data_IF_540022107644
#
_entry.id   IF_540022107644
#
_cell.length_a   1.000
_cell.length_b   1.000
_cell.length_c   1.000
_cell.angle_alpha   90.00
_cell.angle_beta   90.00
_cell.angle_gamma   90.00
#
_symmetry.space_group_name_H-M   'P 1'
#
loop_
_entity.id
_entity.type
_entity.pdbx_description
1 polymer ?
#
# COMPACT_ATOMS: atom_id res chain seq x y z
N UNK A 1 6.78 -1.85 -10.26
CA UNK A 1 6.95 -1.01 -9.41
C UNK A 1 6.36 -1.43 -7.92
N UNK A 2 6.96 -1.10 -7.12
CA UNK A 2 5.75 -0.38 -5.83
C UNK A 2 6.12 0.69 -5.00
N UNK A 3 5.14 1.44 -4.83
CA UNK A 3 5.36 2.69 -4.35
C UNK A 3 4.51 2.84 -3.04
N UNK A 4 5.30 3.23 -1.57
CA UNK A 4 5.02 3.36 -0.61
C UNK A 4 4.87 4.93 -0.23
N UNK A 5 3.62 5.52 -0.07
CA UNK A 5 3.17 6.68 -0.24
C UNK A 5 2.79 7.29 1.38
N UNK A 6 3.50 8.02 1.84
CA UNK A 6 2.36 8.59 3.06
C UNK A 6 1.64 9.92 3.04
N UNK A 7 1.27 9.86 3.85
CA UNK A 7 0.36 11.10 4.20
C UNK A 7 1.63 12.33 4.62
N UNK A 8 0.94 13.29 3.76
CA UNK A 8 1.75 14.63 3.86
C UNK A 8 0.77 15.84 4.11
N UNK A 9 1.10 16.90 5.57
CA UNK A 9 0.56 17.95 5.40
C UNK A 9 0.30 18.84 3.48
N UNK A 10 -0.21 19.14 3.36
CA UNK A 10 -0.06 20.24 1.96
C UNK A 10 1.17 20.94 2.03
N UNK A 11 1.84 21.09 2.92
CA UNK A 11 2.41 22.67 2.92
C UNK A 11 4.18 22.39 2.49
N UNK A 12 4.57 22.62 1.51
CA UNK A 12 5.94 22.37 0.67
C UNK A 12 6.19 21.09 0.40
N UNK A 13 5.77 20.98 -0.93
CA UNK A 13 6.40 20.05 -1.75
C UNK A 13 7.58 20.31 -2.88
N UNK A 14 8.66 19.93 -2.48
CA UNK A 14 10.44 20.08 -3.11
C UNK A 14 10.87 18.78 -3.31
N UNK A 15 11.05 19.32 -4.47
CA UNK A 15 11.78 17.58 -4.77
C UNK A 15 13.53 17.81 -4.99
N UNK A 16 14.12 16.88 -3.83
CA UNK A 16 15.42 17.05 -3.85
C UNK A 16 15.63 15.79 -3.66
N UNK A 17 16.82 15.33 -4.06
CA UNK A 17 17.44 13.93 -4.37
C UNK A 17 16.99 12.75 -3.81
N UNK A 18 16.70 11.85 -5.05
CA UNK A 18 16.47 10.52 -4.49
C UNK A 18 17.97 9.53 -4.10
N UNK A 19 18.08 9.01 -2.95
CA UNK A 19 19.21 7.55 -2.64
C UNK A 19 18.81 6.85 -3.62
N UNK A 20 19.44 5.90 -4.41
CA UNK A 20 19.24 5.04 -5.11
C UNK A 20 19.86 3.32 -4.42
N UNK A 21 19.73 2.71 -3.72
CA UNK A 21 20.06 1.95 -3.59
C UNK A 21 19.70 -0.11 -4.52
N UNK A 22 21.19 0.19 -5.29
CA UNK A 22 20.71 -1.55 -5.63
C UNK A 22 21.54 -2.49 -5.20
N UNK A 23 19.96 -3.87 -4.93
CA UNK A 23 20.45 -4.75 -4.47
C UNK A 23 20.33 -6.07 -5.13
N UNK A 24 21.76 -6.50 -5.37
CA UNK A 24 22.24 -7.38 -5.67
C UNK A 24 21.66 -7.68 -6.74
N UNK A 25 21.50 -9.69 -7.31
CA UNK A 25 20.99 -9.73 -8.31
C UNK A 25 19.92 -9.79 -9.26
N UNK A 26 19.16 -9.67 -7.75
CA UNK A 26 17.47 -9.44 -7.78
C UNK A 26 17.31 -8.01 -8.08
N UNK A 27 17.57 -7.17 -8.70
CA UNK A 27 17.47 -5.89 -9.28
C UNK A 27 16.32 -4.93 -8.82
N UNK A 28 16.71 -4.32 -7.62
CA UNK A 28 15.99 -3.75 -6.76
C UNK A 28 16.08 -2.34 -6.83
N UNK A 29 15.81 -1.62 -7.46
CA UNK A 29 15.85 -0.22 -6.69
C UNK A 29 15.24 0.88 -5.82
N UNK A 30 15.57 1.21 -4.99
CA UNK A 30 14.72 2.42 -3.64
C UNK A 30 15.00 3.69 -4.80
N UNK A 31 13.92 4.20 -4.55
CA UNK A 31 14.11 5.96 -4.94
C UNK A 31 13.07 6.72 -3.85
N UNK A 32 13.65 7.40 -2.93
CA UNK A 32 13.40 8.10 -1.63
C UNK A 32 13.23 9.46 -2.09
N UNK A 33 11.90 10.25 -1.77
CA UNK A 33 11.67 11.38 -1.88
C UNK A 33 11.17 12.01 -0.60
N UNK A 34 12.64 12.68 0.11
CA UNK A 34 12.84 13.11 1.31
C UNK A 34 12.51 14.33 1.88
N UNK A 35 11.26 14.16 2.30
CA UNK A 35 10.76 15.66 2.95
C UNK A 35 11.20 15.49 4.36
N UNK A 36 11.91 16.62 5.13
CA UNK A 36 12.49 16.53 6.65
C UNK A 36 11.76 16.48 7.38
N UNK A 37 11.12 15.09 7.58
CA UNK A 37 10.17 14.70 9.07
C UNK A 37 11.40 13.64 9.90
N UNK A 38 11.48 14.01 11.36
CA UNK A 38 12.78 12.92 11.81
C UNK A 38 11.68 11.75 12.40
N UNK A 39 10.54 11.39 12.47
CA UNK A 39 10.25 10.00 12.77
C UNK A 39 9.98 9.16 12.04
N UNK A 40 10.41 8.16 11.99
CA UNK A 40 10.69 6.84 11.42
C UNK A 40 8.61 6.06 12.17
N UNK A 41 7.97 5.81 10.69
CA UNK A 41 6.79 5.28 10.38
C UNK A 41 6.94 3.66 10.20
N UNK A 42 7.94 3.47 9.58
CA UNK A 42 8.18 1.97 9.04
C UNK A 42 10.08 1.72 9.49
N UNK A 43 10.41 0.50 10.06
CA UNK A 43 11.97 0.22 10.23
C UNK A 43 12.18 -1.17 9.82
N UNK A 44 12.96 -1.24 8.74
CA UNK A 44 13.75 -2.40 8.30
C UNK A 44 14.83 -2.78 9.28
N UNK A 45 14.59 -3.74 9.93
CA UNK A 45 16.28 -4.73 10.67
C UNK A 45 16.53 -5.93 10.17
N UNK A 46 17.64 -5.85 9.75
CA UNK A 46 18.27 -6.90 9.08
C UNK A 46 17.17 -7.99 8.22
N UNK A 47 16.25 -7.19 7.61
CA UNK A 47 15.48 -8.03 6.50
C UNK A 47 15.75 -8.32 5.44
N UNK A 48 15.46 -9.60 5.34
CA UNK A 48 15.38 -10.43 4.16
C UNK A 48 14.54 -10.90 3.93
N UNK A 49 14.05 -11.29 2.44
CA UNK A 49 13.14 -11.61 1.96
C UNK A 49 13.13 -12.84 0.82
N UNK A 50 12.31 -13.89 0.95
CA UNK A 50 12.49 -14.89 -0.67
C UNK A 50 12.83 -14.22 -1.80
N UNK A 51 13.69 -14.52 -2.68
CA UNK A 51 13.59 -13.80 -3.98
C UNK A 51 13.53 -14.54 -5.09
N UNK A 52 13.23 -16.25 -4.47
CA UNK A 52 12.59 -16.98 -6.07
C UNK A 52 11.77 -17.60 -5.26
N UNK A 53 10.85 -18.23 -6.14
CA UNK A 53 9.64 -18.97 -5.59
C UNK A 53 10.12 -20.86 -5.58
N UNK A 54 10.53 -20.75 -6.84
CA UNK A 54 11.37 -21.99 -6.67
C UNK A 54 12.24 -22.31 -5.68
N UNK A 55 12.96 -21.70 -5.38
CA UNK A 55 14.46 -22.10 -4.39
C UNK A 55 14.08 -21.11 -3.24
N UNK A 56 13.09 -21.30 -2.42
CA UNK A 56 13.22 -20.97 -0.97
C UNK A 56 14.59 -20.18 -0.06
N UNK A 57 15.74 -21.27 -0.73
CA UNK A 57 16.79 -20.56 0.02
C UNK A 57 17.54 -19.20 -0.71
N UNK A 58 17.27 -19.02 -2.04
CA UNK A 58 17.38 -17.94 -2.48
C UNK A 58 16.50 -16.39 -1.76
N UNK A 59 17.33 -15.96 -1.05
CA UNK A 59 17.39 -14.39 0.02
C UNK A 59 18.09 -13.29 -0.81
N UNK A 60 17.95 -12.31 -0.25
CA UNK A 60 18.72 -10.98 -0.42
C UNK A 60 20.50 -11.16 -0.02
N UNK A 61 21.40 -10.88 -0.61
CA UNK A 61 22.69 -11.09 -0.59
C UNK A 61 23.07 -9.96 0.47
N UNK A 62 22.55 -8.72 0.79
CA UNK A 62 22.76 -7.90 1.92
C UNK A 62 21.20 -7.71 2.57
N UNK A 63 21.41 -8.18 3.80
CA UNK A 63 20.11 -7.84 4.54
C UNK A 63 19.65 -6.33 5.05
N UNK A 64 18.49 -5.73 4.48
CA UNK A 64 18.00 -4.41 4.66
C UNK A 64 17.82 -3.96 5.98
N UNK A 65 18.67 -2.73 6.20
CA UNK A 65 18.58 -2.34 7.26
C UNK A 65 18.17 -0.73 7.04
N UNK A 66 17.19 0.05 6.95
CA UNK A 66 16.25 0.99 6.92
C UNK A 66 14.99 1.55 7.57
N UNK A 67 15.07 2.73 7.37
CA UNK A 67 13.80 3.71 7.98
C UNK A 67 13.45 4.68 6.91
N UNK A 68 11.88 4.33 7.25
CA UNK A 68 10.86 5.08 6.02
C UNK A 68 10.30 6.49 7.16
N UNK A 69 10.62 7.41 6.62
CA UNK A 69 10.19 8.10 7.95
C UNK A 69 8.84 9.17 7.45
N UNK A 70 8.35 9.61 8.26
CA UNK A 70 6.98 10.82 8.00
C UNK A 70 6.95 11.27 6.22
N UNK A 71 6.06 11.42 5.68
CA UNK A 71 5.78 12.38 4.44
C UNK A 71 6.84 11.70 3.44
N UNK A 72 7.56 10.51 3.53
CA UNK A 72 8.62 10.28 2.45
C UNK A 72 7.62 9.81 1.72
N UNK A 73 7.99 9.49 0.13
CA UNK A 73 7.37 8.43 -0.96
C UNK A 73 8.72 7.80 -1.43
N UNK A 74 8.58 6.11 -1.70
CA UNK A 74 9.49 5.52 -1.65
C UNK A 74 9.09 4.86 -3.23
N UNK A 75 10.05 4.32 -4.07
CA UNK A 75 9.37 3.62 -4.86
C UNK A 75 10.67 2.54 -5.19
N UNK A 76 9.88 0.97 -5.10
CA UNK A 76 10.67 -0.30 -5.18
C UNK A 76 10.47 -0.44 -6.46
N UNK A 77 11.74 -0.48 -7.32
CA UNK A 77 11.62 -1.24 -8.69
C UNK A 77 12.32 -2.34 -8.46
N UNK A 78 11.41 -3.49 -9.34
CA UNK A 78 11.96 -5.04 -9.51
C UNK A 78 11.75 -5.63 -10.57
N UNK A 79 12.41 -6.21 -11.06
CA UNK A 79 11.69 -6.81 -12.18
C UNK A 79 11.49 -8.15 -12.04
N UNK A 80 11.46 -8.77 -10.87
CA UNK A 80 10.66 -9.81 -9.86
C UNK A 80 9.35 -9.52 -9.33
N UNK A 81 8.58 -10.33 -10.17
CA UNK A 81 7.45 -10.28 -9.83
C UNK A 81 6.66 -10.43 -7.97
N UNK A 82 7.45 -12.12 -8.19
CA UNK A 82 7.58 -12.56 -6.68
C UNK A 82 8.10 -11.80 -5.75
N UNK A 83 8.91 -11.43 -6.03
CA UNK A 83 9.64 -10.77 -4.66
C UNK A 83 8.99 -9.13 -4.25
N UNK A 84 8.23 -8.93 -5.98
CA UNK A 84 7.44 -7.41 -5.34
C UNK A 84 5.75 -7.74 -4.77
N UNK A 85 5.49 -9.09 -4.85
CA UNK A 85 4.97 -9.69 -4.17
C UNK A 85 5.13 -9.82 -2.33
N UNK A 86 6.13 -10.74 -2.33
CA UNK A 86 6.93 -11.04 -1.10
C UNK A 86 6.92 -9.50 -0.35
N UNK A 87 7.61 -8.63 -0.83
CA UNK A 87 7.79 -7.07 0.45
C UNK A 87 6.05 -6.43 0.22
N UNK A 88 4.95 -6.57 -0.47
CA UNK A 88 3.80 -6.46 -0.71
C UNK A 88 3.50 -7.28 0.68
N UNK A 89 3.38 -8.63 0.53
CA UNK A 89 3.25 -9.15 1.73
C UNK A 89 3.49 -8.68 2.85
N UNK A 90 4.81 -8.98 2.94
CA UNK A 90 5.60 -8.81 4.09
C UNK A 90 5.24 -7.40 5.22
N UNK A 91 5.31 -6.30 3.99
CA UNK A 91 4.30 -5.04 4.48
C UNK A 91 3.12 -4.93 4.94
N UNK A 92 2.37 -5.77 4.52
CA UNK A 92 1.10 -6.38 4.54
C UNK A 92 0.57 -6.79 6.14
N UNK A 93 2.27 -7.47 6.64
CA UNK A 93 1.87 -8.18 8.06
C UNK A 93 1.10 -9.98 7.20
N UNK A 94 1.21 -10.13 6.38
CA UNK A 94 0.82 -11.34 5.64
C UNK A 94 1.82 -12.73 5.56
N UNK A 95 2.70 -12.44 5.85
CA UNK A 95 4.13 -13.68 5.28
C UNK A 95 5.40 -12.30 5.91
N UNK A 96 5.87 -13.66 6.90
CA UNK A 96 6.91 -13.24 7.64
C UNK A 96 8.00 -13.23 7.17
N UNK A 97 9.27 -12.38 7.11
CA UNK A 97 10.69 -11.86 6.51
C UNK A 97 11.18 -13.56 6.95
N UNK A 98 12.30 -13.81 6.18
CA UNK A 98 13.16 -14.88 6.27
C UNK A 98 14.22 -14.55 7.57
N UNK A 99 14.63 -13.05 7.07
CA UNK A 99 15.23 -12.82 8.89
C UNK A 99 14.64 -11.39 8.95
N UNK A 100 14.87 -11.07 10.00
CA UNK A 100 15.10 -9.53 10.92
C UNK A 100 13.33 -9.47 10.80
N UNK A 101 12.85 -8.66 10.75
CA UNK A 101 11.96 -7.61 11.26
C UNK A 101 11.44 -6.39 10.69
N UNK A 102 10.16 -6.29 10.56
CA UNK A 102 9.20 -4.91 9.95
C UNK A 102 8.71 -4.23 11.28
N UNK A 103 8.97 -3.44 11.63
CA UNK A 103 8.76 -2.74 12.85
C UNK A 103 7.42 -1.52 12.21
N UNK A 104 6.47 -1.45 12.79
CA UNK A 104 5.81 -0.13 12.43
C UNK A 104 5.11 0.41 13.29
N UNK A 105 5.26 2.21 13.58
CA UNK A 105 4.87 3.10 14.37
C UNK A 105 3.56 3.80 13.97
N UNK A 106 3.11 3.61 12.85
CA UNK A 106 1.76 3.71 12.17
C UNK A 106 1.28 2.67 11.84
N UNK A 107 -0.40 2.95 11.21
CA UNK A 107 -1.22 1.57 10.47
C UNK A 107 -0.96 1.29 8.86
N UNK A 108 -0.43 0.98 8.35
CA UNK A 108 -0.12 0.61 7.30
C UNK A 108 -1.37 0.02 6.69
N UNK A 109 -2.15 0.64 5.24
CA UNK A 109 -2.90 0.20 4.75
C UNK A 109 -2.78 -1.28 3.77
N UNK A 110 -3.82 -1.85 3.56
CA UNK A 110 -3.91 -2.89 2.53
C UNK A 110 -3.24 -2.32 1.20
N UNK A 111 -2.83 -3.07 0.44
CA UNK A 111 -1.93 -2.73 -1.31
C UNK A 111 -3.21 -1.84 -1.76
N UNK A 112 -3.58 -0.30 -2.01
CA UNK A 112 -4.06 0.16 -3.13
C UNK A 112 -4.88 -0.89 -4.48
N UNK A 113 -6.04 -1.03 -4.72
CA UNK A 113 -6.26 -1.61 -5.54
C UNK A 113 -6.38 -2.85 -5.33
N UNK A 114 -6.06 -3.57 -4.25
CA UNK A 114 -6.41 -4.89 -3.98
C UNK A 114 -7.60 -5.09 -3.35
N UNK A 115 -7.73 -6.42 -3.57
CA UNK A 115 -9.48 -7.05 -2.45
C UNK A 115 -9.54 -6.32 -1.54
N UNK A 116 -8.32 -5.99 -0.70
CA UNK A 116 -7.85 -5.73 0.88
C UNK A 116 -8.43 -7.15 1.78
N UNK A 117 -8.61 -8.11 1.12
CA UNK A 117 -8.69 -9.29 2.24
C UNK A 117 -10.15 -9.41 1.73
N UNK A 118 -11.30 -8.38 1.57
CA UNK A 118 -12.87 -8.79 1.38
C UNK A 118 -13.53 -10.23 0.56
N UNK A 119 -14.52 -10.65 0.85
CA UNK A 119 -14.76 -11.80 0.71
C UNK A 119 -15.68 -11.33 -1.01
N UNK A 120 -15.70 -11.44 -1.86
CA UNK A 120 -16.47 -11.31 -2.91
C UNK A 120 -17.88 -11.33 -3.02
N UNK A 121 -18.55 -12.07 -2.19
CA UNK A 121 -19.37 -12.60 -2.14
C UNK A 121 -20.72 -11.35 -1.34
N UNK A 122 -19.65 -10.51 -0.66
CA UNK A 122 -20.18 -9.24 0.37
C UNK A 122 -20.89 -8.08 -0.44
N UNK A 123 -21.48 -7.34 -0.14
CA UNK A 123 -22.45 -6.45 -0.50
C UNK A 123 -21.23 -5.27 -0.14
N UNK A 124 -21.22 -4.00 -1.06
CA UNK A 124 -20.56 -2.86 -0.63
C UNK A 124 -20.96 -2.09 0.72
N UNK A 125 -22.26 -2.34 1.29
CA UNK A 125 -22.33 -1.58 2.59
C UNK A 125 -21.89 -2.67 4.06
N UNK A 126 -21.63 -4.01 3.81
CA UNK A 126 -21.10 -4.63 4.77
C UNK A 126 -19.62 -5.01 4.54
N UNK A 127 -19.24 -5.15 3.89
CA UNK A 127 -17.71 -4.54 3.27
C UNK A 127 -17.47 -3.85 3.92
N UNK A 128 -18.28 -2.06 3.60
CA UNK A 128 -18.01 -1.15 4.46
C UNK A 128 -17.74 -0.65 5.74
N UNK A 129 -19.40 -1.48 6.34
CA UNK A 129 -19.48 -1.39 7.55
C UNK A 129 -18.55 -2.31 9.11
N UNK A 130 -17.89 -3.36 8.21
CA UNK A 130 -16.59 -4.46 8.28
C UNK A 130 -15.45 -3.57 8.68
N UNK A 131 -15.05 -2.96 7.48
CA UNK A 131 -13.64 -1.89 7.41
C UNK A 131 -13.76 -0.74 8.22
N UNK A 132 -14.92 0.28 8.32
CA UNK A 132 -15.39 1.06 9.12
C UNK A 132 -15.09 0.36 11.23
N UNK A 133 -15.09 -0.82 11.30
CA UNK A 133 -15.17 -1.28 12.58
C UNK A 133 -13.76 -1.55 12.60
N UNK A 134 -13.16 -2.15 11.70
CA UNK A 134 -11.48 -2.57 11.62
C UNK A 134 -10.67 -1.51 12.12
N UNK A 135 -11.32 -0.19 11.53
CA UNK A 135 -10.21 0.81 10.98
C UNK A 135 -10.72 2.17 11.49
N UNK A 136 -11.71 2.17 12.67
CA UNK A 136 -12.44 3.45 13.03
C UNK A 136 -11.86 4.38 13.08
N UNK A 137 -10.39 4.39 14.31
CA UNK A 137 -9.72 5.13 14.29
C UNK A 137 -8.85 6.02 12.83
N UNK A 138 -8.92 5.12 11.57
CA UNK A 138 -8.56 5.66 10.50
C UNK A 138 -9.78 6.52 9.81
N UNK A 139 -10.85 5.83 9.88
CA UNK A 139 -12.11 6.79 9.26
C UNK A 139 -12.17 7.51 10.09
N UNK A 140 -11.99 8.12 11.60
CA UNK A 140 -12.22 9.45 12.13
C UNK A 140 -11.28 10.42 11.87
N UNK A 141 -10.05 10.01 11.14
CA UNK A 141 -8.65 10.83 11.27
C UNK A 141 -9.62 11.08 8.79
N UNK A 142 -10.33 10.71 8.54
CA UNK A 142 -10.41 10.94 7.24
C UNK A 142 -10.64 11.97 6.58
N UNK A 143 -9.84 12.78 5.76
CA UNK A 143 -10.56 14.12 5.34
C UNK A 143 -12.12 13.47 4.24
N UNK A 144 -11.97 12.67 3.86
CA UNK A 144 -13.30 12.27 2.72
C UNK A 144 -14.33 11.70 4.12
N UNK A 145 -15.72 12.77 3.61
CA UNK A 145 -16.91 12.03 4.80
C UNK A 145 -17.53 10.88 3.91
N UNK A 146 -18.13 10.18 4.84
CA UNK A 146 -19.17 9.18 3.73
C UNK A 146 -20.11 9.19 3.17
N UNK A 147 -20.85 10.25 2.90
CA UNK A 147 -21.66 11.27 2.09
C UNK A 147 -21.00 11.51 0.63
N UNK A 148 -19.80 11.93 0.80
CA UNK A 148 -18.82 12.27 -0.54
C UNK A 148 -18.46 10.99 -0.91
N UNK A 149 -17.88 10.08 -0.29
CA UNK A 149 -17.83 8.31 -0.41
C UNK A 149 -18.85 7.84 -1.58
N UNK A 150 -19.90 7.77 -0.87
CA UNK A 150 -21.12 7.37 -1.34
C UNK A 150 -21.62 8.58 -2.73
N UNK A 151 -21.08 9.36 -2.49
CA UNK A 151 -21.61 10.37 -3.95
C UNK A 151 -20.65 10.15 -5.31
N UNK A 152 -19.57 9.90 -5.14
CA UNK A 152 -18.59 9.14 -5.59
C UNK A 152 -18.86 7.94 -6.24
N UNK A 153 -19.17 6.55 -5.62
CA UNK A 153 -19.51 5.55 -5.62
C UNK A 153 -21.24 5.56 -6.70
N UNK A 154 -21.63 6.52 -6.61
CA UNK A 154 -22.77 6.87 -7.26
C UNK A 154 -22.47 7.02 -8.24
N UNK A 155 -21.83 7.90 -9.01
CA UNK A 155 -21.25 8.32 -10.18
C UNK A 155 -20.90 7.08 -10.90
N UNK A 156 -20.47 6.22 -10.15
CA UNK A 156 -19.91 4.53 -11.00
C UNK A 156 -20.72 3.53 -11.05
N UNK A 157 -22.46 3.97 -10.47
CA UNK A 157 -23.52 3.06 -10.15
C UNK A 157 -23.10 2.43 -9.13
N UNK A 158 -21.81 2.57 -8.54
CA UNK A 158 -21.86 1.50 -7.75
C UNK A 158 -23.12 1.78 -6.48
N UNK A 159 -24.09 0.73 -5.84
CA UNK A 159 -25.12 1.09 -4.96
C UNK A 159 -24.61 -0.38 -3.78
N UNK A 160 -25.07 0.95 -2.21
CA UNK A 160 -24.82 -0.51 -1.04
C UNK A 160 -25.46 -1.63 -1.30
N UNK A 161 -26.05 -1.76 -1.79
CA UNK A 161 -26.86 -3.50 -1.81
C UNK A 161 -26.43 -4.45 -3.39
N UNK A 162 -25.11 -3.59 -3.90
CA UNK A 162 -24.13 -4.42 -4.85
C UNK A 162 -23.73 -5.25 -4.38
N UNK A 163 -23.52 -6.69 -4.95
CA UNK A 163 -22.24 -7.46 -4.20
C UNK A 163 -20.89 -7.77 -5.24
N UNK A 164 -19.82 -7.35 -4.75
CA UNK A 164 -18.91 -7.17 -5.08
C UNK A 164 -18.24 -7.80 -6.15
N UNK A 165 -18.32 -9.21 -6.54
CA UNK A 165 -18.39 -10.09 -7.48
C UNK A 165 -19.23 -9.55 -8.44
N UNK A 166 -20.55 -8.79 -8.51
CA UNK A 166 -21.09 -8.03 -9.61
C UNK A 166 -20.61 -7.02 -10.46
N UNK A 167 -19.44 -6.49 -9.23
CA UNK A 167 -19.39 -5.13 -10.35
C UNK A 167 -18.37 -5.84 -11.67
N UNK A 168 -18.40 -4.97 -12.63
CA UNK A 168 -17.26 -4.99 -13.68
C UNK A 168 -15.59 -4.60 -12.94
N UNK A 169 -15.01 -4.91 -13.80
CA UNK A 169 -13.63 -4.78 -13.61
C UNK A 169 -13.46 -3.27 -13.47
N UNK A 170 -14.00 -2.17 -14.12
CA UNK A 170 -13.52 -0.71 -13.95
C UNK A 170 -14.24 -0.76 -12.54
N UNK A 171 -15.43 -1.21 -12.15
CA UNK A 171 -16.17 -1.07 -11.00
C UNK A 171 -15.38 -1.40 -9.78
N UNK A 172 -15.08 -2.64 -9.96
CA UNK A 172 -13.80 -3.09 -8.86
C UNK A 172 -12.79 -2.24 -8.65
N UNK A 173 -12.06 -1.56 -9.35
CA UNK A 173 -10.85 -0.77 -9.90
C UNK A 173 -11.12 0.25 -8.93
N UNK A 174 -11.85 1.05 -9.11
CA UNK A 174 -12.58 2.55 -8.74
C UNK A 174 -12.94 2.07 -6.84
N UNK A 175 -13.58 0.89 -6.78
CA UNK A 175 -14.02 0.57 -5.60
C UNK A 175 -13.20 0.61 -4.51
N UNK A 176 -12.14 -0.71 -4.73
CA UNK A 176 -10.95 -0.46 -3.78
C UNK A 176 -10.12 0.61 -3.85
N UNK A 177 -9.91 1.55 -4.95
CA UNK A 177 -9.24 2.78 -4.90
C UNK A 177 -9.72 3.59 -4.02
N UNK A 178 -11.54 3.75 -4.03
CA UNK A 178 -12.14 4.90 -3.66
C UNK A 178 -11.80 4.44 -1.74
N UNK A 179 -12.10 3.34 -1.77
CA UNK A 179 -11.54 2.43 -0.19
C UNK A 179 -10.64 2.67 0.52
N UNK A 180 -9.72 2.55 -0.14
CA UNK A 180 -8.25 2.87 0.34
C UNK A 180 -8.29 4.63 0.37
N UNK A 181 -8.39 5.11 -0.09
CA UNK A 181 -8.60 6.83 0.04
C UNK A 181 -9.41 7.27 1.49
N UNK A 182 -10.53 6.53 1.34
CA UNK A 182 -11.59 6.45 2.35
C UNK A 182 -11.05 6.70 3.83
N UNK A 183 -10.08 5.70 4.27
CA UNK A 183 -9.25 5.61 5.28
C UNK A 183 -8.25 6.06 5.40
N UNK A 184 -7.42 6.66 6.23
CA UNK A 184 -6.51 7.42 6.14
C UNK A 184 -5.47 7.35 7.31
N UNK A 185 -4.53 6.23 6.54
CA UNK A 185 -3.31 5.86 6.85
C UNK A 185 -2.31 6.16 6.61
N UNK A 186 -1.18 5.83 8.06
CA UNK A 186 0.07 6.46 7.98
C UNK A 186 1.06 6.06 7.32
N UNK A 187 0.61 4.46 6.51
CA UNK A 187 1.54 3.94 5.22
C UNK A 187 0.35 3.54 4.53
N UNK A 188 0.39 3.72 2.90
CA UNK A 188 0.09 3.34 1.70
C UNK A 188 0.72 2.66 1.24
N UNK A 189 0.39 1.33 0.85
CA UNK A 189 0.88 0.74 -0.23
C UNK A 189 0.42 0.44 -1.73
N UNK A 190 1.23 0.64 -3.42
CA UNK A 190 0.76 0.68 -4.19
C UNK A 190 1.48 -0.62 -4.80
N UNK A 191 1.22 -1.95 -5.03
CA UNK A 191 1.76 -2.98 -5.16
C UNK A 191 1.67 -2.40 -6.79
N UNK A 192 0.93 -1.61 -7.48
CA UNK A 192 0.83 -1.57 -9.24
C UNK A 192 0.14 0.15 -9.56
N UNK A 193 1.30 0.98 -10.18
CA UNK A 193 1.10 1.76 -10.88
C UNK A 193 0.28 2.21 -11.81
N UNK A 194 -0.38 1.26 -12.49
CA UNK A 194 -1.92 0.81 -13.01
C UNK A 194 -3.06 1.97 -12.94
N UNK A 195 -3.06 2.25 -11.71
CA UNK A 195 -4.32 3.20 -11.11
C UNK A 195 -3.66 4.48 -10.99
N UNK A 196 -2.38 4.45 -11.14
CA UNK A 196 -1.82 6.44 -11.12
C UNK A 196 -2.05 6.69 -12.73
N UNK A 197 -1.55 5.82 -13.74
CA UNK A 197 -1.34 6.10 -14.72
C UNK A 197 -2.72 5.96 -16.25
N UNK A 198 -3.89 5.37 -15.39
CA UNK A 198 -5.36 5.45 -16.17
C UNK A 198 -5.78 7.20 -16.26
N UNK A 199 -5.56 7.48 -18.07
CA UNK A 199 -6.21 8.92 -17.78
C UNK A 199 -7.93 8.75 -17.55
N UNK A 200 -8.44 9.50 -16.86
CA UNK A 200 -9.74 9.46 -16.61
C UNK A 200 -10.46 9.54 -18.36
#
# INVERSE_FOLDING_TARGET
MLLIGLQATPEHASFHGGIVTVLGRSSAVVVVDATASVTPILTFRNLSLRCDKSNPQITFQTPWNWELLQANRIAVITNSSFLRYQLTAALAGLVPPVCGEIVSDGVIGWPVGGEGGLDSKLRISHALSFLSTVYSDCLEKSRVGLDEFWGLLSEKEIYPSVIIKELSKEQKDFFFLALSVLFSFDCYLFSSTRFLMSRP
#
